data_IF_088251106768
#
_entry.id   IF_088251106768
#
_cell.length_a   1.000
_cell.length_b   1.000
_cell.length_c   1.000
_cell.angle_alpha   90.00
_cell.angle_beta   90.00
_cell.angle_gamma   90.00
#
_symmetry.space_group_name_H-M   'P 1'
#
loop_
_entity.id
_entity.type
_entity.pdbx_description
1 polymer ?
#
# COMPACT_ATOMS: atom_id res chain seq x y z
N UNK A 1 9.21 -0.67 45.54
CA UNK A 1 8.82 -1.31 44.52
C UNK A 1 9.81 -0.74 43.44
N UNK A 2 10.66 -1.19 42.91
CA UNK A 2 11.70 -0.73 42.55
C UNK A 2 11.35 -0.77 40.94
N UNK A 3 11.45 0.30 40.45
CA UNK A 3 10.41 0.77 39.06
C UNK A 3 10.99 -0.01 37.72
N UNK A 4 10.02 -0.34 37.05
CA UNK A 4 10.15 -1.45 35.43
C UNK A 4 11.26 -0.91 34.98
N UNK A 5 12.31 0.18 34.93
CA UNK A 5 13.08 0.97 33.89
C UNK A 5 14.32 -0.20 33.99
N UNK A 6 14.64 -1.28 34.85
CA UNK A 6 15.81 -2.45 34.41
C UNK A 6 15.30 -3.18 33.27
N UNK A 7 14.08 -3.60 33.04
CA UNK A 7 13.12 -4.55 32.16
C UNK A 7 13.39 -4.73 31.08
N UNK A 8 13.60 -3.30 30.54
CA UNK A 8 13.35 -2.93 28.80
C UNK A 8 13.91 -1.94 28.71
N UNK A 9 14.71 -1.95 27.57
CA UNK A 9 15.31 -0.81 27.02
C UNK A 9 14.85 0.42 26.31
N UNK A 10 14.83 1.76 26.44
CA UNK A 10 14.32 2.81 25.79
C UNK A 10 14.22 4.13 26.53
N UNK A 11 13.94 5.48 25.71
CA UNK A 11 13.29 6.54 26.71
C UNK A 11 12.11 6.34 27.16
N UNK A 12 11.92 6.79 28.33
CA UNK A 12 10.61 7.14 28.78
C UNK A 12 10.16 8.55 28.97
N UNK A 13 8.79 8.85 28.45
CA UNK A 13 8.28 10.13 28.68
C UNK A 13 7.79 10.42 30.01
N UNK A 14 7.98 11.81 30.20
CA UNK A 14 8.24 12.52 31.54
C UNK A 14 6.78 11.89 32.41
N UNK A 15 6.04 11.97 32.07
CA UNK A 15 4.66 10.71 33.01
C UNK A 15 4.95 9.59 33.15
N UNK A 16 5.83 9.10 32.27
CA UNK A 16 6.59 7.88 32.34
C UNK A 16 4.96 6.54 31.52
N UNK A 17 4.42 6.72 31.34
CA UNK A 17 3.60 6.13 29.90
C UNK A 17 3.64 5.68 28.62
N UNK A 18 4.59 6.23 27.83
CA UNK A 18 5.37 5.70 27.08
C UNK A 18 7.15 5.40 27.01
N UNK A 19 7.09 4.40 26.40
CA UNK A 19 8.52 3.92 25.98
C UNK A 19 8.80 4.11 24.62
N UNK A 20 9.92 4.64 24.09
CA UNK A 20 10.11 5.06 23.20
C UNK A 20 11.54 4.00 22.94
N UNK A 21 11.52 3.65 21.93
CA UNK A 21 12.62 2.36 21.13
C UNK A 21 12.99 2.95 19.70
N UNK A 22 14.21 2.92 19.39
CA UNK A 22 15.10 2.87 18.28
C UNK A 22 15.60 1.64 17.53
N UNK A 23 15.71 1.42 16.21
CA UNK A 23 15.34 -0.05 15.89
C UNK A 23 14.54 -1.20 16.27
N UNK A 24 14.92 -2.31 15.91
CA UNK A 24 14.39 -3.14 16.05
C UNK A 24 12.86 -3.51 15.10
N UNK A 25 12.93 -3.21 13.43
CA UNK A 25 12.58 -3.09 12.74
C UNK A 25 12.81 -3.85 11.19
N UNK A 26 13.67 -4.54 11.67
CA UNK A 26 14.32 -5.39 10.59
C UNK A 26 12.80 -6.25 9.98
N UNK A 27 12.05 -6.62 10.76
CA UNK A 27 11.06 -7.44 10.53
C UNK A 27 10.73 -6.50 9.85
N UNK A 28 9.84 -5.98 9.44
CA UNK A 28 9.31 -4.96 8.09
C UNK A 28 9.70 -5.16 6.95
N UNK A 29 10.91 -5.71 6.92
CA UNK A 29 11.57 -5.90 5.86
C UNK A 29 10.61 -6.71 4.85
N UNK A 30 10.24 -7.93 5.18
CA UNK A 30 9.62 -8.81 4.86
C UNK A 30 8.11 -8.46 4.08
N UNK A 31 7.60 -7.67 4.99
CA UNK A 31 6.49 -6.98 4.25
C UNK A 31 6.67 -5.95 3.17
N UNK A 32 7.78 -5.34 3.16
CA UNK A 32 8.76 -4.46 2.26
C UNK A 32 8.37 -5.22 0.72
N UNK A 33 9.46 -6.35 1.09
CA UNK A 33 9.76 -7.00 -0.18
C UNK A 33 8.71 -7.57 -0.72
N UNK A 34 7.67 -8.02 -0.13
CA UNK A 34 5.96 -8.40 -0.71
C UNK A 34 5.63 -7.49 -1.59
N UNK A 35 5.70 -5.81 -1.15
CA UNK A 35 5.50 -5.25 -2.50
C UNK A 35 5.83 -4.36 -3.05
N UNK A 36 7.55 -4.93 -2.71
CA UNK A 36 8.05 -4.20 -4.31
C UNK A 36 7.99 -5.80 -5.09
N UNK A 37 8.04 -4.85 -6.36
CA UNK A 37 7.47 -5.83 -7.91
C UNK A 37 8.54 -5.02 -8.62
N UNK A 38 8.85 -5.80 -10.02
CA UNK A 38 9.75 -5.90 -10.56
C UNK A 38 9.68 -4.80 -11.60
N UNK A 39 7.77 -4.74 -12.40
CA UNK A 39 7.65 -3.58 -12.93
C UNK A 39 5.73 -3.25 -12.96
N UNK A 40 5.07 -2.22 -13.38
CA UNK A 40 3.74 -2.08 -13.90
C UNK A 40 3.59 -1.66 -15.18
N UNK A 41 2.57 -2.34 -15.32
CA UNK A 41 1.88 -2.69 -17.03
C UNK A 41 0.49 -2.13 -16.71
N UNK A 42 0.24 -1.63 -17.54
CA UNK A 42 -1.16 -0.90 -18.21
C UNK A 42 -1.49 -2.16 -18.51
N UNK A 43 -2.95 -2.39 -18.24
CA UNK A 43 -3.95 -3.19 -18.74
C UNK A 43 -5.44 -3.07 -18.77
N UNK A 44 -6.66 -3.70 -19.31
CA UNK A 44 -7.98 -3.70 -18.84
C UNK A 44 -8.58 -4.69 -19.33
N UNK A 45 -9.62 -5.16 -18.44
CA UNK A 45 -10.24 -6.01 -18.20
C UNK A 45 -11.51 -6.62 -19.19
N UNK A 46 -11.28 -7.39 -20.96
CA UNK A 46 -12.10 -7.38 -21.76
C UNK A 46 -13.34 -8.06 -21.80
N UNK A 47 -14.40 -8.01 -20.62
CA UNK A 47 -15.42 -8.83 -20.08
C UNK A 47 -16.53 -7.03 -20.17
N UNK A 48 -17.66 -8.09 -20.99
CA UNK A 48 -19.12 -6.98 -21.09
C UNK A 48 -19.92 -6.58 -19.41
N UNK A 49 -18.99 -5.29 -18.78
CA UNK A 49 -19.15 -5.00 -17.73
C UNK A 49 -19.44 -3.38 -17.83
N UNK A 50 -19.57 -2.68 -18.60
CA UNK A 50 -19.19 -1.37 -19.24
C UNK A 50 -18.55 -0.43 -18.13
N UNK A 51 -17.78 -1.03 -17.58
CA UNK A 51 -16.55 -0.70 -16.55
C UNK A 51 -15.62 -0.01 -17.07
N UNK A 52 -15.05 -0.94 -18.45
CA UNK A 52 -14.06 -0.07 -19.41
C UNK A 52 -12.70 0.11 -18.39
N UNK A 53 -12.73 -0.20 -16.82
CA UNK A 53 -11.36 0.41 -16.32
C UNK A 53 -10.23 0.09 -16.39
N UNK A 54 -9.00 1.20 -16.50
CA UNK A 54 -7.28 0.67 -16.51
C UNK A 54 -7.20 0.56 -15.44
N UNK A 55 -6.23 -0.02 -15.25
CA UNK A 55 -5.65 -1.03 -14.36
C UNK A 55 -3.70 -1.22 -14.11
N UNK A 56 -3.69 -1.02 -13.05
CA UNK A 56 -1.96 -1.52 -13.26
C UNK A 56 -1.98 -2.73 -12.24
N UNK A 57 -1.03 -3.52 -13.26
CA UNK A 57 -1.09 -4.70 -12.93
C UNK A 57 0.82 -5.26 -12.89
N UNK A 58 0.83 -5.86 -11.58
CA UNK A 58 2.16 -5.75 -11.19
C UNK A 58 3.11 -7.29 -10.90
N UNK A 59 4.14 -6.69 -11.77
CA UNK A 59 4.67 -8.08 -12.02
C UNK A 59 5.99 -8.06 -10.89
N UNK A 60 5.87 -9.69 -10.48
CA UNK A 60 7.08 -9.62 -9.49
C UNK A 60 7.82 -11.30 -9.80
N UNK A 61 9.12 -11.36 -9.69
CA UNK A 61 9.91 -12.66 -10.14
C UNK A 61 9.82 -12.90 -11.56
N UNK A 62 9.13 -12.17 -12.24
CA UNK A 62 8.65 -11.99 -13.96
C UNK A 62 6.95 -12.86 -13.61
N UNK A 63 6.44 -13.01 -12.71
CA UNK A 63 4.83 -13.57 -12.91
C UNK A 63 4.16 -12.11 -12.68
N UNK A 64 2.85 -12.46 -12.78
CA UNK A 64 1.59 -11.30 -12.67
C UNK A 64 1.09 -12.08 -11.49
N UNK A 65 1.20 -10.78 -10.11
CA UNK A 65 1.05 -11.29 -8.87
C UNK A 65 -0.11 -10.33 -8.10
N UNK A 66 -0.71 -9.00 -8.61
CA UNK A 66 -1.77 -8.72 -8.66
C UNK A 66 -2.30 -7.14 -9.40
N UNK A 67 -3.31 -6.61 -9.32
CA UNK A 67 -3.46 -5.50 -9.88
C UNK A 67 -4.01 -4.25 -9.15
N UNK A 68 -3.84 -3.35 -9.18
CA UNK A 68 -4.61 -1.86 -8.29
C UNK A 68 -4.85 -0.91 -9.63
N UNK A 69 -6.26 -0.61 -9.49
CA UNK A 69 -6.68 0.56 -10.32
C UNK A 69 -5.55 1.63 -11.11
N UNK A 70 -5.51 2.02 -11.84
CA UNK A 70 -4.78 3.17 -12.05
C UNK A 70 -5.79 4.40 -12.14
N UNK A 71 -4.89 5.30 -11.98
CA UNK A 71 -5.44 6.96 -11.45
C UNK A 71 -5.13 8.47 -12.20
N UNK A 72 -5.09 8.15 -13.42
CA UNK A 72 -4.43 9.00 -14.66
C UNK A 72 -5.05 8.68 -15.82
N UNK A 73 -6.00 9.10 -15.38
CA UNK A 73 -7.39 9.47 -16.39
C UNK A 73 -7.02 10.79 -17.18
N UNK A 74 -7.69 11.35 -17.56
CA UNK A 74 -7.40 12.62 -18.46
C UNK A 74 -8.59 13.28 -17.81
N UNK A 75 -8.26 14.28 -16.75
CA UNK A 75 -9.19 15.42 -16.09
C UNK A 75 -10.51 15.72 -16.55
N UNK A 76 -11.97 15.83 -16.27
CA UNK A 76 -13.17 16.06 -17.31
C UNK A 76 -13.18 17.52 -16.29
N UNK A 77 -12.34 18.10 -15.92
CA UNK A 77 -11.88 20.04 -15.52
C UNK A 77 -12.62 20.25 -13.77
N UNK A 78 -12.71 21.07 -13.59
CA UNK A 78 -12.92 21.67 -12.46
C UNK A 78 -14.13 21.48 -11.93
N UNK A 79 -15.11 21.28 -12.85
CA UNK A 79 -16.50 21.63 -12.37
C UNK A 79 -17.07 20.14 -12.07
N UNK A 80 -16.49 19.57 -11.98
CA UNK A 80 -17.02 17.56 -12.35
C UNK A 80 -15.75 16.56 -11.46
N UNK A 81 -16.40 15.83 -10.65
CA UNK A 81 -15.59 15.27 -9.98
C UNK A 81 -15.01 14.04 -10.98
N UNK A 82 -13.47 13.86 -11.09
CA UNK A 82 -12.88 12.86 -12.01
C UNK A 82 -13.39 11.08 -11.73
N UNK A 83 -12.64 10.39 -12.91
CA UNK A 83 -13.33 9.31 -12.84
C UNK A 83 -12.77 8.04 -12.38
N UNK A 84 -11.44 8.74 -11.04
CA UNK A 84 -10.60 7.76 -10.43
C UNK A 84 -11.10 7.09 -9.49
N UNK A 85 -10.93 5.99 -8.98
CA UNK A 85 -10.15 5.22 -9.67
C UNK A 85 -10.64 4.12 -10.02
N UNK A 86 -11.80 4.53 -10.70
CA UNK A 86 -12.91 3.07 -10.84
C UNK A 86 -12.62 1.57 -10.69
N UNK A 87 -12.98 0.65 -11.18
CA UNK A 87 -12.45 -0.81 -10.76
C UNK A 87 -13.84 -0.89 -10.13
N UNK A 88 -13.85 -2.26 -9.68
CA UNK A 88 -14.86 -3.26 -8.82
C UNK A 88 -14.21 -4.72 -8.42
N UNK A 89 -14.81 -5.37 -7.81
CA UNK A 89 -14.53 -6.35 -6.68
C UNK A 89 -14.57 -7.35 -7.63
N UNK A 90 -14.83 -7.52 -9.13
CA UNK A 90 -14.21 -8.73 -9.98
C UNK A 90 -13.36 -8.43 -10.66
N UNK A 91 -12.77 -7.50 -10.82
CA UNK A 91 -11.46 -7.12 -11.82
C UNK A 91 -10.41 -7.09 -10.30
N UNK A 92 -10.50 -7.25 -9.28
CA UNK A 92 -9.76 -6.69 -8.16
C UNK A 92 -8.98 -8.22 -7.50
#
# INVERSE_FOLDING_TARGET
MRSAQYFFPGEQSPDRRVLYRDGGRGADEFYRERWRHDREVRSTHGVNCTGSCSWRVFVKDGIITWETQATDYPSVGPDSPEYEPRGCPRGA
#
